data_IF_813541447673
#
_entry.id   IF_813541447673
#
_cell.length_a   1.000
_cell.length_b   1.000
_cell.length_c   1.000
_cell.angle_alpha   90.00
_cell.angle_beta   90.00
_cell.angle_gamma   90.00
#
_symmetry.space_group_name_H-M   'P 1'
#
loop_
_entity.id
_entity.type
_entity.pdbx_description
1 polymer ?
#
# COMPACT_ATOMS: atom_id res chain seq x y z
N UNK A 1 -9.54 -10.30 -22.02
CA UNK A 1 -8.73 -9.52 -20.80
C UNK A 1 -8.15 -8.85 -21.34
N UNK A 2 -8.65 -7.76 -20.62
CA UNK A 2 -7.99 -6.14 -20.56
C UNK A 2 -6.54 -6.25 -19.20
N UNK A 3 -5.79 -5.72 -20.26
CA UNK A 3 -4.54 -5.16 -19.12
C UNK A 3 -4.98 -4.33 -18.16
N UNK A 4 -5.13 -5.03 -17.16
CA UNK A 4 -5.14 -3.54 -16.13
C UNK A 4 -4.38 -2.78 -16.21
N UNK A 5 -4.18 -1.39 -16.76
CA UNK A 5 -3.27 -0.15 -17.09
C UNK A 5 -3.08 0.57 -15.87
N UNK A 6 -1.98 -0.47 -14.82
CA UNK A 6 -1.62 0.21 -14.17
C UNK A 6 -0.41 1.65 -14.22
N UNK A 7 -1.47 2.74 -14.50
CA UNK A 7 -0.81 4.29 -14.92
C UNK A 7 0.70 4.28 -14.62
N UNK A 8 1.82 4.44 -14.82
CA UNK A 8 2.93 4.31 -14.17
C UNK A 8 3.26 5.84 -13.19
N UNK A 9 2.18 6.85 -12.86
CA UNK A 9 1.90 7.99 -12.92
C UNK A 9 0.83 8.67 -11.71
N UNK A 10 -0.21 7.66 -11.26
CA UNK A 10 -0.94 8.35 -10.17
C UNK A 10 0.09 7.80 -9.20
N UNK A 11 0.20 8.90 -8.23
CA UNK A 11 -0.12 8.68 -7.21
C UNK A 11 -1.05 7.42 -6.31
N UNK A 12 -0.83 6.86 -5.55
CA UNK A 12 -1.87 5.66 -5.23
C UNK A 12 -2.32 6.19 -3.99
N UNK A 13 -3.33 5.90 -4.40
CA UNK A 13 -4.59 6.54 -3.41
C UNK A 13 -4.96 5.76 -1.81
N UNK A 14 -5.30 6.37 -0.70
CA UNK A 14 -4.96 5.86 0.40
C UNK A 14 -5.55 4.41 0.62
N UNK A 15 -7.20 4.10 -0.18
CA UNK A 15 -7.33 2.68 -0.58
C UNK A 15 -6.53 1.79 -1.29
N UNK A 16 -5.88 2.39 -2.03
CA UNK A 16 -4.83 1.42 -2.81
C UNK A 16 -3.47 0.94 -1.94
N UNK A 17 -3.21 2.20 -1.28
CA UNK A 17 -1.83 1.60 -0.30
C UNK A 17 -2.73 0.49 1.12
N UNK A 18 -3.58 1.19 1.60
CA UNK A 18 -4.26 0.24 2.45
C UNK A 18 -4.67 -1.51 2.15
N UNK A 19 -5.15 -1.21 0.33
CA UNK A 19 -5.01 -2.77 0.05
C UNK A 19 -3.99 -3.42 -0.39
N UNK A 20 -2.51 -2.88 -0.61
CA UNK A 20 -1.26 -3.59 -0.54
C UNK A 20 -0.92 -3.68 0.64
N UNK A 21 -1.05 -3.47 1.76
CA UNK A 21 -0.82 -3.17 2.85
C UNK A 21 -1.44 -4.71 3.32
N UNK A 22 -2.40 -5.04 3.08
CA UNK A 22 -3.38 -6.14 3.75
C UNK A 22 -2.41 -7.57 2.70
N UNK A 23 -2.35 -7.21 1.59
CA UNK A 23 -2.06 -7.80 0.61
C UNK A 23 -0.45 -8.32 0.85
N UNK A 24 0.38 -8.31 1.86
CA UNK A 24 1.45 -8.64 2.77
C UNK A 24 1.11 -9.72 3.54
N UNK A 25 0.08 -9.81 3.65
CA UNK A 25 -0.83 -11.07 5.30
C UNK A 25 -1.73 -11.95 4.37
N UNK A 26 -2.16 -11.17 3.50
CA UNK A 26 -3.20 -12.27 2.91
C UNK A 26 -2.76 -12.64 1.18
N UNK A 27 -1.97 -11.70 0.56
CA UNK A 27 -1.25 -12.37 -0.72
C UNK A 27 -0.63 -13.43 -0.68
N UNK A 28 -0.16 -13.53 -2.21
CA UNK A 28 1.08 -14.76 -2.37
C UNK A 28 2.40 -14.64 -1.38
N UNK A 29 2.73 -15.74 -0.64
CA UNK A 29 3.86 -15.80 0.18
C UNK A 29 3.37 -14.87 1.48
N UNK A 30 2.07 -14.63 1.80
CA UNK A 30 1.88 -13.80 3.05
C UNK A 30 0.94 -14.71 3.79
N UNK A 31 1.14 -14.94 5.00
CA UNK A 31 -0.03 -15.31 5.74
C UNK A 31 -0.23 -14.59 7.36
N UNK A 32 -2.05 -14.89 7.61
CA UNK A 32 -2.47 -13.94 8.34
C UNK A 32 -1.88 -14.44 9.80
N UNK A 33 -1.25 -15.46 10.30
CA UNK A 33 -0.45 -15.48 11.11
C UNK A 33 0.77 -15.88 11.56
N UNK A 34 1.44 -15.71 10.01
CA UNK A 34 3.50 -15.79 10.26
C UNK A 34 3.61 -14.27 10.67
N UNK A 35 4.87 -13.96 11.28
CA UNK A 35 5.77 -12.72 11.09
C UNK A 35 5.76 -12.50 10.38
N UNK A 36 5.99 -10.99 9.48
CA UNK A 36 6.29 -10.15 7.77
C UNK A 36 7.78 -11.26 8.02
N UNK A 37 8.65 -11.21 6.98
CA UNK A 37 9.66 -11.58 6.36
C UNK A 37 10.41 -10.01 6.35
N UNK A 38 11.93 -9.89 6.38
CA UNK A 38 12.81 -9.42 6.18
C UNK A 38 12.36 -8.07 5.25
N UNK A 39 12.02 -8.50 3.91
CA UNK A 39 11.79 -8.25 2.92
C UNK A 39 10.20 -7.37 3.27
N UNK A 40 9.54 -8.15 3.82
CA UNK A 40 7.93 -7.80 3.70
C UNK A 40 7.98 -6.73 4.45
N UNK A 41 8.52 -6.51 5.88
CA UNK A 41 8.55 -5.44 6.71
C UNK A 41 9.46 -3.94 6.35
N UNK A 42 10.21 -4.35 5.31
CA UNK A 42 11.05 -2.77 4.93
C UNK A 42 10.09 -2.59 3.46
N UNK A 43 9.07 -3.70 2.73
CA UNK A 43 7.80 -2.63 2.02
C UNK A 43 6.66 -2.19 2.84
N UNK A 44 6.34 -2.90 4.14
CA UNK A 44 4.99 -2.26 5.17
C UNK A 44 6.11 -1.32 5.45
N UNK A 45 6.82 -0.52 5.91
CA UNK A 45 7.26 0.64 6.35
C UNK A 45 7.24 1.63 5.18
N UNK A 46 7.74 1.31 3.33
CA UNK A 46 7.23 2.23 3.01
C UNK A 46 5.71 2.36 2.32
N UNK A 47 5.42 1.45 2.65
CA UNK A 47 3.63 2.19 2.15
C UNK A 47 3.15 2.37 3.30
N UNK A 48 3.68 2.30 4.53
CA UNK A 48 3.03 3.23 5.87
C UNK A 48 3.27 4.69 5.71
N UNK A 49 4.84 4.81 5.11
CA UNK A 49 5.75 6.10 4.76
C UNK A 49 4.80 6.67 3.60
N UNK A 50 3.92 6.10 2.59
CA UNK A 50 3.06 6.49 1.48
C UNK A 50 2.08 7.24 1.90
N UNK A 51 1.15 5.96 2.91
CA UNK A 51 0.13 6.49 3.30
C UNK A 51 0.01 7.54 4.37
N UNK A 52 0.80 7.57 5.28
CA UNK A 52 1.00 9.14 5.71
C UNK A 52 1.09 9.99 4.94
N UNK A 53 2.09 10.27 3.87
CA UNK A 53 2.11 11.24 2.69
C UNK A 53 0.60 11.25 1.77
N UNK A 54 -0.17 10.46 1.47
CA UNK A 54 -1.73 10.93 1.01
C UNK A 54 -2.46 11.10 2.08
N UNK A 55 -2.79 10.59 3.54
CA UNK A 55 -3.38 11.27 4.18
C UNK A 55 -3.14 12.38 4.69
N UNK A 56 -1.72 13.20 4.87
CA UNK A 56 -1.24 14.47 4.91
C UNK A 56 -2.05 15.19 3.88
N UNK A 57 -1.66 15.07 2.48
CA UNK A 57 -1.83 15.88 1.46
C UNK A 57 -3.57 16.28 1.71
N UNK A 58 -3.85 14.76 1.47
CA UNK A 58 -6.02 15.02 1.59
C UNK A 58 -6.11 15.89 2.66
N UNK A 59 -6.11 16.06 3.94
CA UNK A 59 -6.06 16.94 5.44
C UNK A 59 -5.93 18.18 5.09
N UNK A 60 -5.11 18.60 3.96
CA UNK A 60 -5.00 19.98 3.38
C UNK A 60 -6.00 20.60 2.13
N UNK A 61 -6.57 19.61 1.26
CA UNK A 61 -7.35 19.96 0.84
C UNK A 61 -9.22 20.52 1.17
N UNK A 62 -9.17 19.72 2.53
CA UNK A 62 -10.40 19.70 3.29
C UNK A 62 -10.72 21.11 4.39
N UNK A 63 -10.22 21.86 3.77
CA UNK A 63 -10.06 23.60 4.41
C UNK A 63 -11.12 24.42 3.76
#
# INVERSE_FOLDING_TARGET
MSPDLVTPGSVRSAAELNQAIRALWTGPGGHPTLPLTDEQREEYGRLLAELRAVERGDVTTAA
#
